data_IF_214264368627
#
_entry.id   IF_214264368627
#
_cell.length_a   1.000
_cell.length_b   1.000
_cell.length_c   1.000
_cell.angle_alpha   90.00
_cell.angle_beta   90.00
_cell.angle_gamma   90.00
#
_symmetry.space_group_name_H-M   'P 1'
#
loop_
_entity.id
_entity.type
_entity.pdbx_description
1 polymer ?
2 polymer ?
3 non-polymer ?
4 water ?
#
# COMPACT_ATOMS: atom_id res chain seq x y z
N UNK A 1 -3.16 11.45 -2.06
CA UNK A 1 -2.17 10.82 -1.21
C UNK A 1 -0.77 11.30 -1.54
N UNK A 2 0.05 11.48 -0.51
CA UNK A 2 1.42 11.95 -0.68
C UNK A 2 2.32 10.82 -1.15
N UNK A 3 2.01 9.61 -0.70
CA UNK A 3 2.77 8.42 -1.04
C UNK A 3 2.14 7.78 -2.28
N UNK A 4 0.97 8.28 -2.67
CA UNK A 4 0.32 7.81 -3.87
C UNK A 4 -0.23 6.40 -3.77
N UNK A 5 -0.71 6.00 -2.60
CA UNK A 5 -1.37 4.70 -2.46
C UNK A 5 -2.69 4.75 -3.19
N UNK A 6 -2.97 3.73 -4.00
CA UNK A 6 -4.28 3.65 -4.63
C UNK A 6 -4.95 2.36 -4.18
N UNK A 7 -6.22 2.47 -3.79
CA UNK A 7 -6.98 1.29 -3.39
C UNK A 7 -7.82 0.80 -4.57
N UNK A 8 -7.71 -0.50 -4.85
CA UNK A 8 -8.44 -1.13 -5.93
C UNK A 8 -9.94 -1.04 -5.71
N UNK A 9 -10.67 -1.03 -6.81
CA UNK A 9 -12.11 -1.07 -6.78
C UNK A 9 -12.58 -2.28 -5.97
N UNK A 10 -11.91 -3.41 -6.15
CA UNK A 10 -12.36 -4.64 -5.49
C UNK A 10 -12.15 -4.59 -3.98
N UNK A 11 -11.08 -3.94 -3.53
CA UNK A 11 -10.83 -3.85 -2.11
C UNK A 11 -11.84 -2.92 -1.48
N UNK A 12 -12.06 -1.80 -2.15
CA UNK A 12 -12.92 -0.79 -1.58
C UNK A 12 -14.36 -1.31 -1.55
N UNK A 13 -14.83 -1.86 -2.66
CA UNK A 13 -16.21 -2.37 -2.65
C UNK A 13 -16.40 -3.64 -1.81
N UNK A 14 -15.38 -4.49 -1.77
CA UNK A 14 -15.41 -5.69 -0.94
C UNK A 14 -15.62 -5.35 0.53
N UNK A 15 -14.81 -4.42 1.01
CA UNK A 15 -14.93 -3.98 2.40
C UNK A 15 -16.22 -3.21 2.62
N UNK A 16 -16.61 -2.33 1.70
CA UNK A 16 -17.87 -1.61 1.87
C UNK A 16 -19.05 -2.56 2.00
N UNK A 17 -19.07 -3.59 1.16
CA UNK A 17 -20.23 -4.49 1.14
C UNK A 17 -20.24 -5.34 2.41
N UNK A 18 -19.06 -5.76 2.86
CA UNK A 18 -18.97 -6.58 4.07
C UNK A 18 -19.34 -5.74 5.27
N UNK A 19 -18.96 -4.47 5.26
CA UNK A 19 -19.32 -3.59 6.37
C UNK A 19 -20.83 -3.34 6.40
N UNK A 20 -21.42 -3.15 5.23
CA UNK A 20 -22.88 -2.98 5.17
C UNK A 20 -23.57 -4.21 5.77
N UNK A 21 -23.11 -5.40 5.39
CA UNK A 21 -23.65 -6.61 6.03
C UNK A 21 -23.42 -6.64 7.55
N UNK A 22 -22.26 -6.18 8.01
CA UNK A 22 -22.02 -6.10 9.45
C UNK A 22 -23.03 -5.20 10.16
N UNK A 23 -23.35 -4.07 9.52
CA UNK A 23 -24.32 -3.12 10.05
C UNK A 23 -25.72 -3.68 10.12
N UNK A 24 -25.98 -4.74 9.35
CA UNK A 24 -27.32 -5.33 9.37
C UNK A 24 -27.35 -6.73 9.98
N UNK A 25 -26.24 -7.16 10.58
CA UNK A 25 -26.09 -8.54 11.04
C UNK A 25 -27.16 -8.94 12.03
N UNK A 26 -27.42 -8.10 13.01
CA UNK A 26 -28.42 -8.41 14.03
C UNK A 26 -29.83 -8.47 13.47
N UNK A 27 -30.12 -7.57 12.54
CA UNK A 27 -31.47 -7.45 12.02
C UNK A 27 -31.81 -8.58 11.06
N UNK A 28 -30.79 -9.17 10.44
CA UNK A 28 -31.02 -10.28 9.54
C UNK A 28 -30.67 -9.99 8.10
N UNK A 29 -31.05 -10.90 7.19
CA UNK A 29 -30.75 -10.81 5.75
C UNK A 29 -31.19 -9.56 5.06
N UNK A 30 -30.34 -9.06 4.16
CA UNK A 30 -30.71 -7.95 3.30
C UNK A 30 -30.45 -8.31 1.84
N UNK A 31 -31.13 -7.63 0.94
CA UNK A 31 -30.97 -7.91 -0.47
C UNK A 31 -29.70 -7.27 -1.01
N UNK A 32 -29.15 -7.83 -2.08
CA UNK A 32 -28.00 -7.20 -2.73
C UNK A 32 -28.35 -5.82 -3.26
N UNK A 33 -29.57 -5.68 -3.79
CA UNK A 33 -30.01 -4.38 -4.29
C UNK A 33 -29.93 -3.30 -3.20
N UNK A 34 -30.33 -3.67 -1.98
CA UNK A 34 -30.31 -2.71 -0.88
C UNK A 34 -28.88 -2.31 -0.51
N UNK A 35 -27.95 -3.26 -0.58
CA UNK A 35 -26.54 -2.96 -0.32
C UNK A 35 -26.01 -2.01 -1.38
N UNK A 36 -26.31 -2.32 -2.64
CA UNK A 36 -25.82 -1.50 -3.75
C UNK A 36 -26.39 -0.09 -3.63
N UNK A 37 -27.62 0.01 -3.15
CA UNK A 37 -28.28 1.30 -3.02
C UNK A 37 -27.65 2.14 -1.91
N UNK A 38 -27.36 1.51 -0.78
CA UNK A 38 -26.84 2.24 0.36
C UNK A 38 -25.39 2.64 0.15
N UNK A 39 -24.66 1.82 -0.59
CA UNK A 39 -23.21 2.01 -0.72
C UNK A 39 -22.79 2.65 -2.03
N UNK A 40 -23.75 2.88 -2.92
CA UNK A 40 -23.46 3.46 -4.22
C UNK A 40 -22.57 2.54 -5.03
N UNK A 41 -22.97 1.27 -5.12
CA UNK A 41 -22.21 0.28 -5.88
C UNK A 41 -23.02 -0.22 -7.04
N UNK A 42 -22.35 -0.66 -8.09
CA UNK A 42 -23.05 -1.22 -9.22
C UNK A 42 -23.47 -2.62 -8.85
N UNK A 43 -24.75 -2.94 -9.07
CA UNK A 43 -25.26 -4.28 -8.75
C UNK A 43 -24.52 -5.44 -9.43
N UNK A 44 -24.24 -5.32 -10.75
CA UNK A 44 -23.53 -6.44 -11.40
C UNK A 44 -22.17 -6.71 -10.76
N UNK A 45 -21.48 -5.65 -10.36
CA UNK A 45 -20.16 -5.82 -9.77
C UNK A 45 -20.32 -6.49 -8.42
N UNK A 46 -21.31 -6.00 -7.65
CA UNK A 46 -21.59 -6.54 -6.32
C UNK A 46 -21.97 -8.03 -6.38
N UNK A 47 -22.78 -8.41 -7.37
CA UNK A 47 -23.15 -9.81 -7.55
C UNK A 47 -21.93 -10.70 -7.66
N UNK A 48 -20.96 -10.25 -8.46
CA UNK A 48 -19.77 -11.03 -8.67
C UNK A 48 -18.90 -11.09 -7.43
N UNK A 49 -18.83 -9.96 -6.71
CA UNK A 49 -18.08 -9.89 -5.47
C UNK A 49 -18.60 -10.90 -4.47
N UNK A 50 -19.91 -10.80 -4.23
CA UNK A 50 -20.59 -11.60 -3.22
C UNK A 50 -20.41 -13.08 -3.53
N UNK A 51 -20.37 -13.43 -4.81
CA UNK A 51 -20.19 -14.83 -5.18
C UNK A 51 -18.88 -15.38 -4.62
N UNK A 52 -17.81 -14.60 -4.73
CA UNK A 52 -16.53 -15.03 -4.19
C UNK A 52 -16.56 -15.06 -2.65
N UNK A 53 -17.11 -14.02 -2.04
CA UNK A 53 -17.18 -13.97 -0.59
C UNK A 53 -18.01 -15.13 -0.04
N UNK A 54 -18.98 -15.55 -0.82
CA UNK A 54 -19.84 -16.69 -0.43
C UNK A 54 -19.09 -18.01 -0.50
N UNK A 55 -18.34 -18.21 -1.58
CA UNK A 55 -17.52 -19.41 -1.73
C UNK A 55 -16.50 -19.49 -0.59
N UNK A 56 -16.02 -18.32 -0.16
CA UNK A 56 -15.02 -18.23 0.90
C UNK A 56 -15.58 -18.50 2.28
N UNK A 57 -16.89 -18.48 2.41
CA UNK A 57 -17.51 -18.74 3.71
C UNK A 57 -17.61 -17.47 4.54
N UNK A 58 -17.52 -16.31 3.89
CA UNK A 58 -17.64 -15.03 4.58
C UNK A 58 -19.08 -14.52 4.60
N UNK A 59 -19.86 -14.92 3.60
CA UNK A 59 -21.26 -14.54 3.56
C UNK A 59 -22.10 -15.74 3.17
N UNK A 60 -23.36 -15.73 3.57
CA UNK A 60 -24.24 -16.82 3.21
C UNK A 60 -25.57 -16.26 2.72
N UNK A 61 -26.24 -17.05 1.90
CA UNK A 61 -27.54 -16.71 1.35
C UNK A 61 -28.61 -17.42 2.16
N UNK A 62 -29.74 -16.74 2.37
CA UNK A 62 -30.86 -17.36 3.06
C UNK A 62 -32.12 -17.26 2.19
N UNK A 63 -33.01 -18.24 2.32
CA UNK A 63 -34.16 -18.37 1.42
C UNK A 63 -35.48 -17.77 1.93
N UNK A 64 -35.42 -16.86 2.90
CA UNK A 64 -36.63 -16.35 3.53
C UNK A 64 -37.49 -15.40 2.69
N UNK A 65 -38.48 -14.79 3.34
CA UNK A 65 -39.25 -13.72 2.73
C UNK A 65 -38.36 -12.50 2.72
N UNK A 66 -37.97 -12.03 3.90
CA UNK A 66 -36.73 -11.30 4.01
C UNK A 66 -35.66 -12.37 3.84
N UNK A 67 -35.45 -12.76 2.59
CA UNK A 67 -34.34 -13.61 2.24
C UNK A 67 -33.22 -12.64 1.94
N UNK A 68 -32.15 -13.13 1.32
CA UNK A 68 -31.04 -12.24 1.03
C UNK A 68 -29.76 -12.76 1.63
N UNK A 69 -28.85 -11.83 1.96
CA UNK A 69 -27.52 -12.23 2.39
C UNK A 69 -27.24 -11.76 3.81
N UNK A 70 -26.44 -12.57 4.53
CA UNK A 70 -25.96 -12.19 5.87
C UNK A 70 -24.50 -12.61 6.00
N UNK A 71 -23.77 -11.99 6.92
CA UNK A 71 -22.43 -12.47 7.24
C UNK A 71 -22.53 -13.92 7.69
N UNK A 72 -21.52 -14.72 7.32
CA UNK A 72 -21.45 -16.11 7.70
C UNK A 72 -20.61 -16.36 8.97
N UNK A 73 -19.93 -15.30 9.43
CA UNK A 73 -19.21 -15.28 10.71
C UNK A 73 -19.57 -13.97 11.40
N UNK A 74 -19.41 -13.92 12.71
CA UNK A 74 -19.73 -12.69 13.47
C UNK A 74 -18.69 -11.64 13.09
N UNK A 75 -19.07 -10.35 13.12
CA UNK A 75 -18.11 -9.32 12.72
C UNK A 75 -16.81 -9.36 13.51
N UNK A 76 -16.86 -9.75 14.78
CA UNK A 76 -15.64 -9.81 15.60
C UNK A 76 -14.66 -10.88 15.12
N UNK A 77 -15.15 -11.83 14.32
CA UNK A 77 -14.32 -12.91 13.79
C UNK A 77 -13.96 -12.69 12.31
N UNK A 78 -14.16 -11.49 11.80
CA UNK A 78 -13.74 -11.19 10.43
C UNK A 78 -12.79 -10.01 10.45
N UNK A 79 -11.51 -10.25 10.16
CA UNK A 79 -10.54 -9.17 10.00
C UNK A 79 -10.66 -8.55 8.61
N UNK A 80 -10.37 -7.26 8.48
CA UNK A 80 -10.40 -6.64 7.16
C UNK A 80 -9.41 -7.37 6.26
N UNK A 81 -8.27 -7.75 6.83
CA UNK A 81 -7.29 -8.51 6.06
C UNK A 81 -7.79 -9.85 5.52
N UNK A 82 -8.69 -10.50 6.24
CA UNK A 82 -9.31 -11.75 5.78
C UNK A 82 -10.08 -11.50 4.49
N UNK A 83 -10.80 -10.38 4.44
CA UNK A 83 -11.58 -10.05 3.27
C UNK A 83 -10.64 -9.79 2.09
N UNK A 84 -9.58 -9.02 2.34
CA UNK A 84 -8.62 -8.71 1.28
C UNK A 84 -7.94 -9.99 0.79
N UNK A 85 -7.52 -10.86 1.69
CA UNK A 85 -6.92 -12.14 1.26
C UNK A 85 -7.81 -12.98 0.36
N UNK A 86 -9.09 -13.05 0.69
CA UNK A 86 -10.05 -13.78 -0.12
C UNK A 86 -10.10 -13.21 -1.56
N UNK A 87 -10.17 -11.89 -1.66
CA UNK A 87 -10.38 -11.29 -2.97
C UNK A 87 -9.12 -11.33 -3.83
N UNK A 88 -7.96 -11.38 -3.19
CA UNK A 88 -6.71 -11.34 -3.97
C UNK A 88 -6.30 -12.73 -4.46
N UNK A 89 -5.51 -12.77 -5.53
CA UNK A 89 -5.14 -14.04 -6.14
C UNK A 89 -3.68 -14.39 -5.92
N UNK A 105 20.81 -19.77 -16.19
CA UNK A 105 20.16 -18.48 -16.38
C UNK A 105 19.70 -17.88 -15.05
N UNK A 106 19.53 -18.73 -14.04
CA UNK A 106 19.09 -18.27 -12.72
C UNK A 106 20.26 -17.85 -11.85
N UNK A 107 20.01 -16.89 -10.96
CA UNK A 107 21.00 -16.49 -9.98
C UNK A 107 20.34 -15.70 -8.88
N UNK A 108 20.89 -15.78 -7.67
CA UNK A 108 20.39 -14.98 -6.58
C UNK A 108 21.23 -13.74 -6.38
N UNK A 109 20.56 -12.60 -6.32
CA UNK A 109 21.16 -11.32 -5.98
C UNK A 109 20.19 -10.57 -5.06
N UNK A 110 20.55 -10.45 -3.79
CA UNK A 110 19.69 -9.77 -2.83
C UNK A 110 19.47 -8.30 -3.19
N UNK A 111 18.21 -7.88 -3.13
CA UNK A 111 17.80 -6.52 -3.41
C UNK A 111 17.38 -5.83 -2.13
N UNK A 112 18.16 -4.87 -1.66
CA UNK A 112 17.73 -4.11 -0.49
C UNK A 112 16.48 -3.32 -0.78
N UNK A 113 16.31 -2.86 -2.04
CA UNK A 113 15.10 -2.13 -2.42
C UNK A 113 13.85 -3.00 -2.24
N UNK A 114 13.92 -4.24 -2.70
CA UNK A 114 12.77 -5.13 -2.50
C UNK A 114 12.49 -5.36 -1.03
N UNK A 115 13.55 -5.34 -0.21
CA UNK A 115 13.35 -5.58 1.22
C UNK A 115 12.57 -4.43 1.84
N UNK A 116 12.75 -3.23 1.28
CA UNK A 116 11.97 -2.08 1.74
C UNK A 116 10.50 -2.31 1.45
N UNK A 117 10.19 -2.80 0.25
CA UNK A 117 8.78 -3.04 -0.08
C UNK A 117 8.20 -4.15 0.77
N UNK A 118 9.02 -5.12 1.14
CA UNK A 118 8.54 -6.20 1.99
C UNK A 118 8.12 -5.63 3.34
N UNK A 119 8.85 -4.63 3.80
CA UNK A 119 8.53 -3.95 5.06
C UNK A 119 7.23 -3.16 4.94
N UNK A 120 7.03 -2.51 3.81
CA UNK A 120 5.75 -1.84 3.53
C UNK A 120 4.61 -2.87 3.57
N UNK A 121 4.81 -3.99 2.90
CA UNK A 121 3.75 -5.03 2.84
C UNK A 121 3.40 -5.54 4.24
N UNK A 122 4.42 -5.77 5.03
CA UNK A 122 4.21 -6.30 6.37
C UNK A 122 3.41 -5.34 7.22
N UNK A 123 3.68 -4.04 7.08
CA UNK A 123 3.01 -3.04 7.89
C UNK A 123 1.53 -2.93 7.50
N UNK A 124 1.26 -3.02 6.19
CA UNK A 124 -0.12 -3.05 5.70
C UNK A 124 -0.88 -4.27 6.23
N UNK A 125 -0.23 -5.43 6.15
CA UNK A 125 -0.81 -6.66 6.67
C UNK A 125 -1.11 -6.52 8.17
N UNK A 126 -0.21 -5.86 8.90
CA UNK A 126 -0.44 -5.68 10.32
C UNK A 126 -1.65 -4.79 10.61
N UNK A 127 -1.78 -3.68 9.89
CA UNK A 127 -2.92 -2.79 10.09
C UNK A 127 -4.21 -3.53 9.78
N UNK A 128 -4.26 -4.20 8.64
CA UNK A 128 -5.54 -4.80 8.20
C UNK A 128 -5.92 -6.02 9.03
N UNK A 129 -4.94 -6.64 9.67
CA UNK A 129 -5.26 -7.75 10.57
C UNK A 129 -5.65 -7.24 11.96
N UNK A 130 -5.40 -5.97 12.22
CA UNK A 130 -5.66 -5.41 13.55
C UNK A 130 -7.05 -4.84 13.65
N UNK A 131 -7.78 -4.82 12.52
CA UNK A 131 -9.11 -4.21 12.50
C UNK A 131 -10.13 -5.26 12.10
N UNK A 132 -11.18 -5.44 12.91
CA UNK A 132 -12.23 -6.36 12.53
C UNK A 132 -13.47 -5.57 12.12
N UNK A 133 -14.43 -6.28 11.53
CA UNK A 133 -15.71 -5.63 11.24
C UNK A 133 -16.38 -5.14 12.52
N UNK A 134 -16.17 -5.81 13.65
CA UNK A 134 -16.73 -5.29 14.91
C UNK A 134 -16.08 -3.96 15.30
N UNK A 135 -14.76 -3.85 15.09
CA UNK A 135 -14.09 -2.60 15.36
C UNK A 135 -14.67 -1.47 14.50
N UNK A 136 -14.92 -1.78 13.23
CA UNK A 136 -15.51 -0.80 12.33
C UNK A 136 -16.92 -0.41 12.77
N UNK A 137 -17.70 -1.38 13.24
CA UNK A 137 -19.03 -1.06 13.78
C UNK A 137 -18.96 -0.10 14.98
N UNK A 138 -18.03 -0.35 15.89
CA UNK A 138 -17.79 0.56 17.01
C UNK A 138 -17.40 1.97 16.56
N UNK A 139 -16.43 2.06 15.64
CA UNK A 139 -16.02 3.36 15.12
C UNK A 139 -17.18 4.10 14.45
N UNK A 140 -17.99 3.37 13.69
CA UNK A 140 -19.15 3.93 12.99
C UNK A 140 -20.12 4.56 13.96
N UNK A 141 -20.27 3.95 15.13
CA UNK A 141 -21.19 4.47 16.14
C UNK A 141 -20.67 5.76 16.78
N UNK A 142 -19.37 5.79 17.05
CA UNK A 142 -18.73 6.93 17.70
C UNK A 142 -18.62 8.15 16.79
N UNK A 143 -18.39 7.91 15.51
CA UNK A 143 -17.98 8.98 14.61
C UNK A 143 -19.14 9.70 13.93
N UNK A 144 -20.28 9.02 13.81
CA UNK A 144 -21.42 9.59 13.10
C UNK A 144 -22.58 9.86 14.05
N UNK A 145 -22.28 9.90 15.34
CA UNK A 145 -23.31 10.07 16.35
C UNK A 145 -23.70 11.54 16.51
N UNK A 146 -24.67 11.80 17.37
CA UNK A 146 -25.03 13.15 17.74
C UNK A 146 -25.22 13.23 19.24
N UNK A 147 -24.86 14.35 19.85
CA UNK A 147 -25.01 14.53 21.28
C UNK A 147 -25.23 16.00 21.65
N UNK A 148 -25.61 16.26 22.90
CA UNK A 148 -25.67 17.61 23.42
C UNK A 148 -24.29 18.24 23.28
N UNK A 149 -24.24 19.52 22.96
CA UNK A 149 -22.95 20.15 22.61
C UNK A 149 -21.95 20.22 23.77
N UNK A 150 -22.45 20.28 25.01
CA UNK A 150 -21.58 20.36 26.17
C UNK A 150 -20.72 19.11 26.39
N UNK A 151 -21.04 18.04 25.67
CA UNK A 151 -20.36 16.77 25.88
C UNK A 151 -19.16 16.57 24.95
N UNK A 152 -19.02 17.44 23.96
CA UNK A 152 -17.82 17.46 23.13
C UNK A 152 -16.67 18.05 23.96
N UNK A 153 -15.61 17.28 24.14
CA UNK A 153 -14.53 17.71 25.02
C UNK A 153 -13.32 18.20 24.25
N UNK B 1 0.12 -11.81 -3.90
CA UNK B 1 0.72 -11.91 -2.58
C UNK B 1 -0.30 -12.31 -1.54
N UNK B 2 -0.24 -11.66 -0.38
CA UNK B 2 -1.27 -11.84 0.64
C UNK B 2 -2.32 -10.75 0.46
N UNK B 3 -1.91 -9.51 0.69
CA UNK B 3 -2.79 -8.36 0.54
C UNK B 3 -2.81 -7.90 -0.93
N UNK B 4 -1.89 -8.41 -1.74
CA UNK B 4 -1.84 -8.02 -3.13
C UNK B 4 -1.38 -6.58 -3.35
N UNK B 5 -0.40 -6.15 -2.58
CA UNK B 5 0.22 -4.84 -2.81
C UNK B 5 1.05 -4.93 -4.08
N UNK B 6 0.93 -3.93 -4.94
CA UNK B 6 1.75 -3.87 -6.14
C UNK B 6 2.52 -2.57 -6.10
N UNK B 7 3.81 -2.63 -6.40
CA UNK B 7 4.64 -1.45 -6.40
C UNK B 7 4.80 -0.97 -7.85
N UNK B 8 4.59 0.33 -8.07
CA UNK B 8 4.69 0.90 -9.40
C UNK B 8 6.11 0.80 -9.93
N UNK B 9 6.21 0.79 -11.25
CA UNK B 9 7.50 0.84 -11.92
C UNK B 9 8.27 2.06 -11.45
N UNK B 10 7.58 3.19 -11.31
CA UNK B 10 8.30 4.41 -10.96
C UNK B 10 8.87 4.40 -9.54
N UNK B 11 8.13 3.80 -8.61
CA UNK B 11 8.62 3.71 -7.25
C UNK B 11 9.79 2.76 -7.20
N UNK B 12 9.64 1.62 -7.87
CA UNK B 12 10.69 0.63 -7.81
C UNK B 12 11.97 1.15 -8.47
N UNK B 13 11.84 1.70 -9.69
CA UNK B 13 13.05 2.18 -10.37
C UNK B 13 13.61 3.46 -9.73
N UNK B 14 12.74 4.31 -9.21
CA UNK B 14 13.16 5.52 -8.53
C UNK B 14 14.05 5.21 -7.35
N UNK B 15 13.61 4.29 -6.52
CA UNK B 15 14.38 3.88 -5.36
C UNK B 15 15.64 3.10 -5.76
N UNK B 16 15.53 2.19 -6.73
CA UNK B 16 16.71 1.46 -7.21
C UNK B 16 17.78 2.43 -7.69
N UNK B 17 17.39 3.42 -8.48
CA UNK B 17 18.40 4.34 -9.04
C UNK B 17 19.02 5.19 -7.95
N UNK B 18 18.21 5.64 -7.00
CA UNK B 18 18.72 6.47 -5.91
C UNK B 18 19.64 5.66 -5.03
N UNK B 19 19.30 4.39 -4.81
CA UNK B 19 20.16 3.55 -4.01
C UNK B 19 21.50 3.29 -4.72
N UNK B 20 21.44 3.07 -6.02
CA UNK B 20 22.69 2.88 -6.79
C UNK B 20 23.56 4.11 -6.63
N UNK B 21 22.98 5.30 -6.72
CA UNK B 21 23.77 6.51 -6.46
C UNK B 21 24.31 6.56 -5.04
N UNK B 22 23.52 6.11 -4.07
CA UNK B 22 24.02 6.04 -2.68
C UNK B 22 25.26 5.15 -2.57
N UNK B 23 25.24 4.03 -3.28
CA UNK B 23 26.33 3.05 -3.24
C UNK B 23 27.58 3.63 -3.86
N UNK B 24 27.42 4.65 -4.70
CA UNK B 24 28.57 5.27 -5.34
C UNK B 24 28.91 6.68 -4.84
N UNK B 25 28.23 7.13 -3.78
CA UNK B 25 28.34 8.51 -3.30
C UNK B 25 29.77 8.93 -2.99
N UNK B 26 30.49 8.09 -2.23
CA UNK B 26 31.85 8.42 -1.85
C UNK B 26 32.79 8.45 -3.04
N UNK B 27 32.58 7.55 -3.98
CA UNK B 27 33.50 7.42 -5.10
C UNK B 27 33.33 8.54 -6.12
N UNK B 28 32.13 9.10 -6.19
CA UNK B 28 31.89 10.21 -7.09
C UNK B 28 30.87 9.91 -8.18
N UNK B 29 30.77 10.80 -9.17
CA UNK B 29 29.80 10.70 -10.26
C UNK B 29 29.87 9.43 -11.08
N UNK B 30 28.69 8.92 -11.45
CA UNK B 30 28.59 7.78 -12.35
C UNK B 30 27.66 8.14 -13.50
N UNK B 31 27.81 7.46 -14.62
CA UNK B 31 26.96 7.71 -15.77
C UNK B 31 25.60 7.06 -15.61
N UNK B 32 24.58 7.60 -16.28
CA UNK B 32 23.27 6.96 -16.26
C UNK B 32 23.33 5.57 -16.88
N UNK B 33 24.13 5.40 -17.92
CA UNK B 33 24.28 4.09 -18.56
C UNK B 33 24.74 3.05 -17.54
N UNK B 34 25.69 3.43 -16.68
CA UNK B 34 26.20 2.51 -15.68
C UNK B 34 25.11 2.11 -14.67
N UNK B 35 24.29 3.07 -14.28
CA UNK B 35 23.16 2.77 -13.37
C UNK B 35 22.20 1.80 -14.04
N UNK B 36 21.86 2.10 -15.30
CA UNK B 36 20.90 1.26 -16.02
C UNK B 36 21.44 -0.16 -16.14
N UNK B 37 22.75 -0.28 -16.34
CA UNK B 37 23.37 -1.59 -16.51
C UNK B 37 23.38 -2.39 -15.22
N UNK B 38 23.73 -1.75 -14.11
CA UNK B 38 23.83 -2.46 -12.84
C UNK B 38 22.46 -2.84 -12.30
N UNK B 39 21.46 -2.01 -12.59
CA UNK B 39 20.14 -2.19 -11.99
C UNK B 39 19.12 -2.83 -12.92
N UNK B 40 19.53 -3.10 -14.15
CA UNK B 40 18.64 -3.72 -15.12
C UNK B 40 17.48 -2.81 -15.45
N UNK B 41 17.79 -1.56 -15.76
CA UNK B 41 16.78 -0.57 -16.06
C UNK B 41 16.89 -0.10 -17.48
N UNK B 42 15.78 0.35 -18.05
CA UNK B 42 15.80 0.93 -19.38
C UNK B 42 16.38 2.33 -19.30
N UNK B 43 17.38 2.62 -20.15
CA UNK B 43 17.98 3.96 -20.18
C UNK B 43 16.98 5.11 -20.42
N UNK B 44 16.08 4.98 -21.41
CA UNK B 44 15.13 6.07 -21.61
C UNK B 44 14.26 6.36 -20.39
N UNK B 45 13.81 5.31 -19.72
CA UNK B 45 12.98 5.48 -18.53
C UNK B 45 13.79 6.16 -17.43
N UNK B 46 15.02 5.67 -17.24
CA UNK B 46 15.90 6.23 -16.22
C UNK B 46 16.19 7.71 -16.46
N UNK B 47 16.43 8.08 -17.72
CA UNK B 47 16.70 9.48 -18.02
C UNK B 47 15.53 10.39 -17.62
N UNK B 48 14.31 9.92 -17.86
CA UNK B 48 13.15 10.71 -17.49
C UNK B 48 13.00 10.79 -15.98
N UNK B 49 13.27 9.67 -15.31
CA UNK B 49 13.25 9.61 -13.85
C UNK B 49 14.19 10.64 -13.27
N UNK B 50 15.44 10.53 -13.69
CA UNK B 50 16.52 11.35 -13.16
C UNK B 50 16.23 12.82 -13.34
N UNK B 51 15.56 13.17 -14.45
CA UNK B 51 15.23 14.58 -14.68
C UNK B 51 14.37 15.15 -13.56
N UNK B 52 13.37 14.39 -13.14
CA UNK B 52 12.52 14.82 -12.04
C UNK B 52 13.29 14.85 -10.71
N UNK B 53 14.10 13.83 -10.47
CA UNK B 53 14.86 13.78 -9.22
C UNK B 53 15.84 14.96 -9.16
N UNK B 54 16.35 15.36 -10.32
CA UNK B 54 17.27 16.50 -10.40
C UNK B 54 16.54 17.81 -10.10
N UNK B 55 15.37 18.00 -10.70
CA UNK B 55 14.56 19.19 -10.43
C UNK B 55 14.23 19.31 -8.95
N UNK B 56 13.99 18.17 -8.31
CA UNK B 56 13.65 18.11 -6.89
C UNK B 56 14.84 18.40 -5.97
N UNK B 57 16.03 18.40 -6.52
CA UNK B 57 17.21 18.62 -5.72
C UNK B 57 17.71 17.35 -5.05
N UNK B 58 17.29 16.20 -5.53
CA UNK B 58 17.74 14.92 -4.97
C UNK B 58 19.02 14.40 -5.63
N UNK B 59 19.22 14.76 -6.90
CA UNK B 59 20.44 14.38 -7.60
C UNK B 59 20.97 15.59 -8.35
N UNK B 60 22.27 15.58 -8.61
CA UNK B 60 22.85 16.67 -9.37
C UNK B 60 23.74 16.12 -10.47
N UNK B 61 23.89 16.90 -11.53
CA UNK B 61 24.74 16.54 -12.64
C UNK B 61 26.07 17.25 -12.46
N UNK B 62 27.17 16.57 -12.77
CA UNK B 62 28.47 17.21 -12.72
C UNK B 62 29.15 17.13 -14.09
N UNK B 63 29.72 18.25 -14.54
CA UNK B 63 30.38 18.29 -15.84
C UNK B 63 31.48 17.25 -15.88
N UNK B 64 32.53 17.52 -15.10
CA UNK B 64 33.69 16.64 -14.99
C UNK B 64 34.24 16.18 -16.32
N UNK B 65 34.88 15.02 -16.31
CA UNK B 65 35.29 14.34 -17.53
C UNK B 65 34.78 12.93 -17.39
N UNK B 66 35.18 12.29 -16.30
CA UNK B 66 34.47 11.13 -15.78
C UNK B 66 33.39 11.66 -14.86
N UNK B 67 32.58 12.58 -15.40
CA UNK B 67 31.48 13.17 -14.68
C UNK B 67 30.28 12.25 -14.69
N UNK B 68 29.08 12.81 -14.61
CA UNK B 68 27.88 11.99 -14.49
C UNK B 68 26.96 12.53 -13.42
N UNK B 69 26.34 11.63 -12.66
CA UNK B 69 25.36 12.03 -11.64
C UNK B 69 25.78 11.58 -10.25
N UNK B 70 25.46 12.40 -9.24
CA UNK B 70 25.69 12.06 -7.83
C UNK B 70 24.48 12.49 -7.02
N UNK B 71 24.33 11.92 -5.83
CA UNK B 71 23.30 12.40 -4.92
C UNK B 71 23.57 13.86 -4.59
N UNK B 72 22.51 14.64 -4.44
CA UNK B 72 22.65 16.05 -4.10
C UNK B 72 22.55 16.32 -2.59
N UNK B 73 22.18 15.29 -1.83
CA UNK B 73 22.19 15.32 -0.35
C UNK B 73 22.83 14.02 0.10
N UNK B 74 23.30 13.98 1.34
CA UNK B 74 23.93 12.75 1.85
C UNK B 74 22.85 11.70 2.04
N UNK B 75 23.20 10.42 1.88
CA UNK B 75 22.22 9.35 2.04
C UNK B 75 21.48 9.40 3.38
N UNK B 76 22.13 9.85 4.44
CA UNK B 76 21.45 9.90 5.74
C UNK B 76 20.35 10.98 5.78
N UNK B 77 20.37 11.89 4.80
CA UNK B 77 19.39 12.97 4.73
C UNK B 77 18.35 12.76 3.63
N UNK B 78 18.26 11.55 3.11
CA UNK B 78 17.25 11.22 2.11
C UNK B 78 16.44 10.03 2.60
N UNK B 79 15.17 10.27 2.95
CA UNK B 79 14.26 9.19 3.35
C UNK B 79 13.67 8.55 2.12
N UNK B 80 13.38 7.26 2.16
CA UNK B 80 12.74 6.62 1.01
C UNK B 80 11.43 7.34 0.71
N UNK B 81 10.73 7.71 1.77
CA UNK B 81 9.51 8.49 1.60
C UNK B 81 9.69 9.80 0.82
N UNK B 82 10.85 10.45 0.96
CA UNK B 82 11.15 11.69 0.22
C UNK B 82 11.16 11.40 -1.28
N UNK B 83 11.80 10.30 -1.67
CA UNK B 83 11.88 9.91 -3.06
C UNK B 83 10.48 9.66 -3.62
N UNK B 84 9.67 8.89 -2.89
CA UNK B 84 8.31 8.59 -3.33
C UNK B 84 7.46 9.86 -3.46
N UNK B 85 7.57 10.76 -2.49
CA UNK B 85 6.80 12.00 -2.55
C UNK B 85 7.12 12.85 -3.78
N UNK B 86 8.41 12.91 -4.11
CA UNK B 86 8.84 13.65 -5.29
C UNK B 86 8.21 13.06 -6.57
N UNK B 87 8.24 11.75 -6.71
CA UNK B 87 7.78 11.12 -7.93
C UNK B 87 6.25 11.18 -8.06
N UNK B 88 5.56 11.18 -6.93
CA UNK B 88 4.10 11.16 -6.99
C UNK B 88 3.51 12.56 -7.25
N UNK B 89 2.31 12.61 -7.83
CA UNK B 89 1.65 13.87 -8.08
C UNK B 89 0.14 13.74 -8.13
N UNK B 105 -26.16 17.36 -5.28
CA UNK B 105 -25.08 18.29 -5.00
C UNK B 105 -24.11 17.71 -3.98
N UNK B 106 -23.72 18.54 -3.00
CA UNK B 106 -22.73 18.11 -2.02
C UNK B 106 -23.36 17.69 -0.71
N UNK B 107 -22.69 16.77 -0.02
CA UNK B 107 -23.09 16.38 1.32
C UNK B 107 -21.97 15.59 1.96
N UNK B 108 -21.89 15.63 3.27
CA UNK B 108 -20.89 14.85 3.97
C UNK B 108 -21.51 13.60 4.58
N UNK B 109 -20.86 12.46 4.34
CA UNK B 109 -21.21 11.19 4.95
C UNK B 109 -19.90 10.49 5.29
N UNK B 110 -19.59 10.38 6.58
CA UNK B 110 -18.36 9.70 7.01
C UNK B 110 -18.34 8.25 6.56
N UNK B 111 -17.20 7.82 6.02
CA UNK B 111 -16.99 6.45 5.58
C UNK B 111 -15.99 5.78 6.49
N UNK B 112 -16.45 4.83 7.28
CA UNK B 112 -15.51 4.09 8.12
C UNK B 112 -14.56 3.26 7.25
N UNK B 113 -15.01 2.81 6.08
CA UNK B 113 -14.14 2.06 5.18
C UNK B 113 -12.97 2.92 4.71
N UNK B 114 -13.26 4.16 4.33
CA UNK B 114 -12.18 5.07 3.95
C UNK B 114 -11.23 5.31 5.12
N UNK B 115 -11.75 5.32 6.34
CA UNK B 115 -10.86 5.55 7.49
C UNK B 115 -9.86 4.39 7.65
N UNK B 116 -10.28 3.19 7.27
CA UNK B 116 -9.37 2.05 7.28
C UNK B 116 -8.24 2.30 6.29
N UNK B 117 -8.57 2.77 5.10
CA UNK B 117 -7.50 2.99 4.11
C UNK B 117 -6.59 4.11 4.55
N UNK B 118 -7.12 5.09 5.27
CA UNK B 118 -6.30 6.20 5.77
C UNK B 118 -5.27 5.66 6.76
N UNK B 119 -5.70 4.67 7.53
CA UNK B 119 -4.79 4.02 8.47
C UNK B 119 -3.71 3.23 7.75
N UNK B 120 -4.08 2.56 6.65
CA UNK B 120 -3.09 1.87 5.81
C UNK B 120 -2.08 2.88 5.26
N UNK B 121 -2.60 4.00 4.76
CA UNK B 121 -1.71 5.02 4.17
C UNK B 121 -0.72 5.54 5.20
N UNK B 122 -1.21 5.78 6.41
CA UNK B 122 -0.38 6.25 7.50
C UNK B 122 0.77 5.32 7.80
N UNK B 123 0.48 4.03 7.87
CA UNK B 123 1.49 3.05 8.25
C UNK B 123 2.55 2.94 7.16
N UNK B 124 2.14 3.03 5.89
CA UNK B 124 3.12 3.03 4.79
C UNK B 124 4.05 4.25 4.89
N UNK B 125 3.44 5.42 5.09
CA UNK B 125 4.18 6.66 5.25
C UNK B 125 5.18 6.54 6.40
N UNK B 126 4.76 5.90 7.48
CA UNK B 126 5.65 5.73 8.62
C UNK B 126 6.83 4.82 8.32
N UNK B 127 6.58 3.71 7.62
CA UNK B 127 7.68 2.82 7.25
C UNK B 127 8.62 3.55 6.33
N UNK B 128 8.09 4.19 5.30
CA UNK B 128 9.00 4.81 4.32
C UNK B 128 9.75 6.03 4.85
N UNK B 129 9.20 6.69 5.86
CA UNK B 129 9.91 7.81 6.47
C UNK B 129 10.94 7.35 7.51
N UNK B 130 10.89 6.07 7.85
CA UNK B 130 11.77 5.55 8.90
C UNK B 130 13.02 4.94 8.31
N UNK B 131 13.10 4.89 6.99
CA UNK B 131 14.25 4.29 6.30
C UNK B 131 14.92 5.33 5.43
N UNK B 132 16.23 5.51 5.61
CA UNK B 132 16.97 6.43 4.76
C UNK B 132 17.86 5.63 3.83
N UNK B 133 18.41 6.30 2.82
CA UNK B 133 19.38 5.64 1.95
C UNK B 133 20.59 5.16 2.74
N UNK B 134 20.94 5.84 3.83
CA UNK B 134 22.05 5.36 4.67
C UNK B 134 21.70 4.04 5.37
N UNK B 135 20.45 3.94 5.83
CA UNK B 135 19.99 2.68 6.42
C UNK B 135 20.08 1.55 5.39
N UNK B 136 19.71 1.84 4.15
CA UNK B 136 19.77 0.85 3.09
C UNK B 136 21.22 0.44 2.80
N UNK B 137 22.12 1.41 2.85
CA UNK B 137 23.54 1.09 2.66
C UNK B 137 24.06 0.15 3.74
N UNK B 138 23.70 0.43 4.99
CA UNK B 138 24.08 -0.46 6.09
C UNK B 138 23.49 -1.86 5.94
N UNK B 139 22.19 -1.94 5.62
CA UNK B 139 21.57 -3.23 5.41
C UNK B 139 22.21 -4.02 4.26
N UNK B 140 22.54 -3.31 3.19
CA UNK B 140 23.15 -3.91 2.00
C UNK B 140 24.45 -4.58 2.38
N UNK B 141 25.28 -3.88 3.14
CA UNK B 141 26.53 -4.44 3.62
C UNK B 141 26.27 -5.73 4.41
N UNK B 142 25.47 -5.62 5.48
CA UNK B 142 25.19 -6.75 6.37
C UNK B 142 24.65 -8.00 5.66
N UNK B 143 23.76 -7.79 4.70
CA UNK B 143 23.01 -8.91 4.11
C UNK B 143 23.75 -9.57 2.95
N UNK B 144 24.66 -8.84 2.32
CA UNK B 144 25.43 -9.35 1.19
C UNK B 144 26.89 -9.40 1.59
N UNK B 145 27.17 -10.10 2.67
CA UNK B 145 28.53 -10.19 3.17
C UNK B 145 29.07 -11.61 2.97
N UNK B 146 30.32 -11.80 3.36
CA UNK B 146 30.86 -13.13 3.42
C UNK B 146 31.80 -13.18 4.61
N UNK B 147 31.76 -14.27 5.36
CA UNK B 147 32.60 -14.39 6.54
C UNK B 147 32.95 -15.85 6.78
N UNK B 148 33.86 -16.08 7.72
CA UNK B 148 34.14 -17.44 8.17
C UNK B 148 32.85 -18.05 8.69
N UNK B 149 32.62 -19.32 8.35
CA UNK B 149 31.35 -19.96 8.71
C UNK B 149 31.08 -20.02 10.22
N UNK B 150 32.13 -20.05 11.03
CA UNK B 150 31.97 -20.14 12.48
C UNK B 150 31.33 -18.89 13.09
N UNK B 151 31.22 -17.83 12.31
CA UNK B 151 30.65 -16.58 12.81
C UNK B 151 29.20 -16.36 12.39
N UNK B 152 28.55 -17.44 11.96
CA UNK B 152 27.13 -17.41 11.63
C UNK B 152 26.27 -17.87 12.81
N UNK C 1 -2.87 -6.80 -6.94
CA UNK C 1 -3.60 -5.71 -7.58
C UNK C 1 -4.69 -5.16 -6.67
N UNK C 2 -4.52 -5.32 -5.36
CA UNK C 2 -5.48 -4.77 -4.39
C UNK C 2 -5.13 -3.35 -3.99
N UNK C 3 -3.85 -3.05 -3.95
CA UNK C 3 -3.43 -1.72 -3.61
C UNK C 3 -2.12 -1.49 -4.33
N UNK C 4 -1.92 -0.27 -4.81
CA UNK C 4 -0.63 0.08 -5.43
C UNK C 4 -0.04 1.38 -4.93
N UNK C 5 1.31 1.45 -4.97
CA UNK C 5 2.05 2.68 -4.70
C UNK C 5 3.10 2.82 -5.82
N UNK C 6 3.28 4.01 -6.39
CA UNK C 6 2.53 5.17 -5.97
C UNK C 6 1.45 5.51 -7.01
X LIG D 1 -7.84 -15.10 -2.59
X LIG E 1 5.71 14.97 -6.41
#
# INVERSE_FOLDING_TARGET
>A
GAMGLKVSTKGHYGVQAMFDLAQHFGEGPVSLKSIAERQGLSEPYLEQLIAVLRKAGLVKSVRGAQGGYILAREPRDIKVGDIIRVLEGPIAPVESVSQDDPEHSLKFDFSVTKSVWEKVKKSIEEVLDSITLADMLKDAEEAQMAQGYMYYI
>B
GAMGLKVSTKGHYGVQAMFDLAQHFGEGPVSLKSIAERQGLSEPYLEQLIAVLRKAGLVKSVRGAQGGYILAREPRDIKVGDIIRVLEGPIAPVESVSQDDPEHSLKFDFSVTKSVWEKVKKSIEEVLDSITLADMLKDAEEAQMAQGYMYYI
>C
AAAAAA
>D hetero
1 NA NA
>E hetero
1 NA NA
#
